data_IF_366623172142
#
_entry.id   IF_366623172142
#
_cell.length_a   1.000
_cell.length_b   1.000
_cell.length_c   1.000
_cell.angle_alpha   90.00
_cell.angle_beta   90.00
_cell.angle_gamma   90.00
#
_symmetry.space_group_name_H-M   'P 1'
#
loop_
_entity.id
_entity.type
_entity.pdbx_description
1 polymer ?
#
# COMPACT_ATOMS: atom_id res chain seq x y z
N UNK A 1 5.82 -6.37 15.91
CA UNK A 1 5.71 -6.21 14.86
C UNK A 1 5.78 -5.45 13.94
N UNK A 2 6.50 -5.26 13.24
CA UNK A 2 7.12 -3.77 12.38
C UNK A 2 6.01 -2.74 11.91
N UNK A 3 5.80 -1.99 12.75
CA UNK A 3 4.91 -0.86 12.60
C UNK A 3 5.44 0.34 11.73
N UNK A 4 5.43 0.26 10.48
CA UNK A 4 5.97 0.83 9.64
C UNK A 4 5.92 2.49 10.06
N UNK A 5 4.39 2.48 10.09
CA UNK A 5 4.17 4.31 10.24
C UNK A 5 5.03 4.80 11.79
N UNK A 6 5.20 4.04 12.84
CA UNK A 6 5.63 4.36 13.76
C UNK A 6 7.38 4.64 13.60
N UNK A 7 8.21 3.84 12.47
CA UNK A 7 9.96 3.29 12.51
C UNK A 7 9.99 4.47 11.23
N UNK A 8 9.44 4.72 10.09
CA UNK A 8 9.88 4.89 8.91
C UNK A 8 10.13 6.56 8.75
N UNK A 9 11.08 6.98 8.16
CA UNK A 9 11.44 8.76 8.31
C UNK A 9 11.29 8.77 6.92
N UNK A 10 11.30 10.68 6.71
CA UNK A 10 11.65 11.34 5.66
C UNK A 10 12.97 10.30 5.02
N UNK A 11 12.96 10.45 4.01
CA UNK A 11 13.93 9.77 3.00
C UNK A 11 14.13 8.12 3.07
N UNK A 12 13.49 7.78 3.63
CA UNK A 12 13.34 5.88 4.04
C UNK A 12 12.70 5.68 2.62
N UNK A 13 13.47 4.53 2.38
CA UNK A 13 12.75 3.68 1.25
C UNK A 13 12.15 2.35 1.54
N UNK A 14 10.96 2.52 1.46
CA UNK A 14 9.41 1.17 1.40
C UNK A 14 9.52 0.53 0.35
N UNK A 15 9.52 -0.94 0.41
CA UNK A 15 9.49 -1.56 -0.37
C UNK A 15 8.49 -2.61 -0.53
N UNK A 16 7.61 -2.96 -0.89
CA UNK A 16 6.42 -3.80 -0.72
C UNK A 16 7.11 -5.15 -1.66
N UNK A 17 6.44 -6.43 -1.50
CA UNK A 17 6.75 -7.53 -2.21
C UNK A 17 5.78 -8.16 -1.78
N UNK A 18 5.49 -9.18 -3.44
CA UNK A 18 4.10 -10.19 -3.06
C UNK A 18 4.66 -11.21 -2.24
N UNK A 19 4.44 -12.10 -1.56
CA UNK A 19 4.78 -13.10 -1.16
C UNK A 19 4.38 -14.70 -1.76
N UNK A 20 4.69 -15.59 -1.57
CA UNK A 20 4.02 -17.11 -2.33
C UNK A 20 3.50 -17.06 -1.52
N UNK A 21 2.18 -17.53 -2.93
CA UNK A 21 0.82 -17.58 -3.30
C UNK A 21 -0.34 -16.43 -3.29
N UNK A 22 -0.12 -15.02 -3.53
CA UNK A 22 -0.30 -14.14 -4.23
C UNK A 22 -1.23 -14.70 -5.37
N UNK A 23 -2.58 -13.94 -5.95
CA UNK A 23 -3.53 -14.58 -7.07
C UNK A 23 -2.72 -14.05 -7.72
N UNK A 24 -2.61 -14.14 -9.15
CA UNK A 24 -1.94 -13.50 -10.30
C UNK A 24 -0.86 -13.44 -10.47
N UNK A 25 0.20 -13.64 -9.70
CA UNK A 25 1.55 -13.75 -8.77
C UNK A 25 2.41 -14.81 -9.26
N UNK A 26 3.15 -15.22 -9.97
CA UNK A 26 4.30 -16.60 -10.35
C UNK A 26 4.55 -17.37 -8.83
N UNK A 27 4.08 -18.40 -8.28
CA UNK A 27 4.47 -19.16 -7.08
C UNK A 27 6.10 -19.14 -6.42
N UNK A 28 6.89 -19.24 -7.36
CA UNK A 28 8.45 -19.32 -7.45
C UNK A 28 9.18 -18.09 -6.85
N UNK A 29 8.76 -17.01 -7.02
CA UNK A 29 10.25 -16.24 -6.63
C UNK A 29 9.35 -14.62 -6.41
N UNK A 30 9.42 -14.03 -5.06
CA UNK A 30 8.85 -12.91 -4.66
C UNK A 30 8.73 -12.30 -5.52
N UNK A 31 8.01 -10.95 -5.90
CA UNK A 31 7.81 -10.13 -6.99
C UNK A 31 7.95 -8.54 -6.49
N UNK A 32 8.64 -8.00 -6.52
CA UNK A 32 8.11 -6.09 -6.55
C UNK A 32 6.63 -5.77 -6.67
N UNK A 33 6.00 -5.11 -5.82
CA UNK A 33 4.56 -4.43 -6.12
C UNK A 33 4.66 -3.10 -6.36
N UNK A 34 5.73 -2.48 -5.70
CA UNK A 34 6.01 -1.17 -5.59
C UNK A 34 7.29 -0.60 -4.71
N UNK A 35 8.07 0.74 -4.81
CA UNK A 35 8.53 0.90 -3.52
C UNK A 35 8.17 2.21 -4.06
N UNK A 36 8.68 3.20 -3.11
CA UNK A 36 8.25 4.62 -2.67
C UNK A 36 9.48 5.06 -1.92
N UNK A 37 9.86 6.19 -1.68
CA UNK A 37 10.34 7.16 -0.33
C UNK A 37 9.54 7.93 0.24
N UNK A 38 9.64 8.11 1.17
CA UNK A 38 8.74 8.90 2.30
C UNK A 38 9.55 10.48 2.06
N UNK A 39 8.11 10.86 1.50
CA UNK A 39 8.24 12.15 0.78
C UNK A 39 7.89 13.39 2.06
N UNK A 40 6.92 12.88 2.43
CA UNK A 40 5.93 13.61 3.42
C UNK A 40 5.28 12.95 4.29
N UNK A 41 4.86 13.18 5.75
CA UNK A 41 4.45 12.98 6.47
C UNK A 41 3.14 13.70 7.28
N UNK A 42 1.81 12.91 7.20
CA UNK A 42 0.66 14.14 7.46
C UNK A 42 0.29 13.04 8.75
N UNK A 43 -0.60 13.86 9.69
CA UNK A 43 -1.55 13.31 10.55
C UNK A 43 -2.79 12.33 9.59
N UNK A 44 -3.71 11.91 9.98
CA UNK A 44 -5.02 11.34 9.52
C UNK A 44 -5.67 12.54 8.38
N UNK A 45 -5.95 13.22 9.98
CA UNK A 45 -6.58 14.42 9.72
C UNK A 45 -6.20 15.48 8.37
N UNK A 46 -4.71 15.73 8.61
CA UNK A 46 -4.38 16.96 7.61
C UNK A 46 -4.30 16.26 6.34
N UNK A 47 -4.34 14.66 5.74
CA UNK A 47 -4.25 13.97 4.80
C UNK A 47 -6.13 14.40 4.41
N UNK A 48 -6.74 13.43 5.37
CA UNK A 48 -7.95 14.14 4.93
C UNK A 48 -8.71 15.22 4.20
N UNK A 49 -8.24 16.37 5.09
CA UNK A 49 -8.47 18.22 4.91
C UNK A 49 -8.10 18.36 3.73
N UNK A 50 -6.86 17.87 3.21
CA UNK A 50 -6.29 18.55 2.23
C UNK A 50 -7.07 18.39 0.89
N UNK A 51 -7.37 19.35 -0.04
CA UNK A 51 -8.00 19.24 -0.65
C UNK A 51 -7.22 18.34 -1.94
N UNK A 52 -5.82 18.04 -2.21
CA UNK A 52 -5.01 17.22 -3.25
C UNK A 52 -5.24 16.13 -2.89
N UNK A 53 -6.10 15.33 -1.79
CA UNK A 53 -6.34 14.34 -1.68
C UNK A 53 -7.84 13.53 -1.73
N UNK A 54 -8.19 14.90 -2.19
CA UNK A 54 -9.77 14.56 -2.00
C UNK A 54 -10.54 13.16 -3.27
N UNK A 55 -9.29 13.16 -4.60
CA UNK A 55 -9.69 12.36 -5.47
C UNK A 55 -9.34 10.95 -5.03
N UNK A 56 -8.37 10.79 -3.89
CA UNK A 56 -8.17 9.58 -3.45
C UNK A 56 -9.33 8.87 -2.27
N UNK A 57 -9.98 9.57 -1.95
CA UNK A 57 -11.40 9.07 -1.17
C UNK A 57 -12.00 8.02 -2.24
N UNK A 58 -12.29 6.86 -2.00
CA UNK A 58 -13.20 5.90 -1.90
C UNK A 58 -14.69 6.65 -2.76
N UNK A 59 -14.81 5.95 -4.12
CA UNK A 59 -15.96 6.41 -4.79
C UNK A 59 -16.79 5.16 -5.45
N UNK A 60 -18.20 5.04 -5.07
CA UNK A 60 -18.75 3.89 -5.49
C UNK A 60 -20.00 4.25 -5.82
N UNK A 61 -20.34 4.05 -7.21
CA UNK A 61 -19.96 4.13 -8.27
C UNK A 61 -18.75 4.83 -8.96
N UNK A 62 -17.57 4.27 -9.40
CA UNK A 62 -16.77 4.92 -9.76
C UNK A 62 -15.36 3.83 -10.50
N UNK A 63 -14.72 4.60 -11.18
CA UNK A 63 -13.27 4.10 -11.57
C UNK A 63 -12.84 2.74 -10.81
N UNK A 64 -12.22 1.65 -11.18
CA UNK A 64 -11.78 0.43 -10.74
C UNK A 64 -10.39 1.10 -9.45
N UNK A 65 -9.78 1.96 -9.81
CA UNK A 65 -9.02 2.62 -8.78
C UNK A 65 -9.54 3.33 -7.52
N UNK A 66 -10.74 4.10 -7.72
CA UNK A 66 -11.22 4.67 -6.40
C UNK A 66 -12.06 3.44 -5.84
N UNK A 67 -12.92 2.76 -6.33
CA UNK A 67 -13.50 1.43 -5.92
C UNK A 67 -12.99 0.43 -4.61
N UNK A 68 -11.60 0.07 -5.04
CA UNK A 68 -11.30 -1.19 -4.31
C UNK A 68 -9.80 0.00 -3.72
N UNK A 69 -9.86 0.62 -3.27
CA UNK A 69 -9.05 1.88 -2.44
C UNK A 69 -8.52 0.91 -0.98
N UNK A 70 -7.71 1.58 -0.72
CA UNK A 70 -7.09 1.12 0.46
C UNK A 70 -8.32 1.97 2.18
N UNK A 71 -8.12 1.37 3.29
CA UNK A 71 -9.17 2.47 4.19
C UNK A 71 -8.75 3.33 4.34
N UNK A 72 -8.77 4.95 4.08
CA UNK A 72 -8.77 6.04 4.32
C UNK A 72 -9.46 6.22 5.57
N UNK A 73 -8.56 6.58 6.98
CA UNK A 73 -9.18 7.00 8.21
C UNK A 73 -9.33 8.33 7.99
N UNK A 74 -10.57 8.88 9.69
CA UNK A 74 -10.44 10.12 9.45
C UNK A 74 -10.81 10.08 11.14
N UNK A 75 -11.08 11.21 12.08
CA UNK A 75 -11.33 11.32 13.43
C UNK A 75 -13.21 11.59 12.86
N UNK A 76 -13.94 11.27 13.54
CA UNK A 76 -15.74 11.25 13.18
C UNK A 76 -15.88 13.14 13.75
N UNK A 77 -16.73 13.41 13.25
CA UNK A 77 -17.48 14.72 13.31
C UNK A 77 -16.71 15.20 15.12
N UNK A 78 -17.30 14.27 16.03
CA UNK A 78 -17.04 14.80 17.53
C UNK A 78 -15.41 14.93 18.19
N UNK A 79 -14.61 14.40 16.76
CA UNK A 79 -13.13 14.46 17.26
C UNK A 79 -12.80 13.03 17.82
N UNK A 80 -13.73 12.23 18.58
CA UNK A 80 -13.59 10.93 19.20
C UNK A 80 -13.25 9.76 19.02
N UNK A 81 -14.51 9.67 18.20
CA UNK A 81 -14.57 7.97 16.73
C UNK A 81 -13.69 8.14 15.83
N UNK A 82 -12.69 6.98 15.60
CA UNK A 82 -11.90 7.09 13.84
C UNK A 82 -13.70 6.49 13.07
N UNK A 83 -13.28 7.62 12.00
CA UNK A 83 -14.35 6.52 10.81
C UNK A 83 -13.25 6.65 9.18
N UNK A 84 -13.54 5.64 8.66
CA UNK A 84 -12.97 5.36 7.38
C UNK A 84 -14.31 5.25 5.84
N UNK A 85 -13.88 5.20 4.61
CA UNK A 85 -14.80 5.51 3.96
C UNK A 85 -15.07 3.78 3.58
N UNK A 86 -16.23 3.79 3.00
CA UNK A 86 -16.86 2.24 2.56
C UNK A 86 -16.11 2.28 0.92
N UNK A 87 -15.25 0.74 0.84
CA UNK A 87 -14.68 0.36 -0.38
C UNK A 87 -15.45 -0.69 -0.91
N UNK A 88 -15.41 -0.95 -2.12
CA UNK A 88 -15.93 -2.76 -2.44
C UNK A 88 -15.03 -4.23 -1.69
N UNK A 89 -14.08 -3.70 -1.05
CA UNK A 89 -13.64 -4.46 -0.11
C UNK A 89 -14.65 -4.80 1.36
N UNK A 90 -15.54 -3.75 1.77
CA UNK A 90 -16.39 -3.89 3.05
C UNK A 90 -17.43 -3.60 2.26
N UNK A 91 -17.77 -3.72 0.84
CA UNK A 91 -19.71 -3.24 0.90
C UNK A 91 -20.52 -4.54 1.32
N UNK A 92 -20.26 -5.58 2.40
CA UNK A 92 -20.50 -6.21 2.85
C UNK A 92 -20.81 -5.94 4.46
N UNK A 93 -20.06 -4.72 5.02
CA UNK A 93 -19.33 -4.53 6.17
C UNK A 93 -19.73 -3.06 6.43
N UNK A 94 -20.71 -2.83 6.80
CA UNK A 94 -21.20 -1.13 7.06
C UNK A 94 -20.35 -0.60 8.05
N UNK A 95 -20.25 0.88 7.80
CA UNK A 95 -18.71 1.27 8.58
C UNK A 95 -18.74 1.36 9.58
N UNK A 96 -17.23 0.24 9.71
CA UNK A 96 -17.03 -0.34 10.95
C UNK A 96 -16.28 0.85 11.73
N UNK A 97 -16.90 1.52 12.85
CA UNK A 97 -16.52 2.24 13.70
C UNK A 97 -15.41 1.48 14.74
N UNK A 98 -14.20 1.75 15.13
CA UNK A 98 -13.42 0.92 16.42
C UNK A 98 -13.30 -0.35 15.99
N UNK A 99 -13.41 -1.09 15.20
CA UNK A 99 -12.44 -2.77 14.97
C UNK A 99 -11.07 -2.40 15.26
N UNK A 100 -11.03 -4.17 15.17
CA UNK A 100 -9.72 -4.25 15.79
C UNK A 100 -8.35 -3.51 14.43
N UNK A 101 -9.01 -4.08 13.33
CA UNK A 101 -8.16 -3.52 12.36
C UNK A 101 -8.20 -1.77 12.20
N UNK A 102 -8.88 -1.17 12.83
CA UNK A 102 -8.74 0.47 13.10
C UNK A 102 -7.88 0.47 14.09
N UNK A 103 -8.01 -0.46 15.16
CA UNK A 103 -7.02 0.24 16.30
C UNK A 103 -5.82 -0.20 16.17
N UNK A 104 -5.12 -1.12 14.64
CA UNK A 104 -3.97 -1.69 14.60
C UNK A 104 -3.97 -1.04 13.13
N UNK A 105 -4.40 -0.13 12.45
CA UNK A 105 -4.05 0.67 11.49
C UNK A 105 -3.63 2.38 12.00
N UNK A 106 -4.87 2.48 12.95
CA UNK A 106 -4.50 4.13 13.82
C UNK A 106 -3.49 4.23 14.56
N UNK A 107 -2.93 3.37 15.56
CA UNK A 107 -2.20 2.99 16.36
C UNK A 107 -0.84 4.16 16.18
N UNK A 108 -0.41 4.69 15.16
CA UNK A 108 0.17 6.05 15.04
C UNK A 108 -0.16 7.08 13.92
N UNK A 109 -0.89 8.36 14.36
CA UNK A 109 -1.35 9.55 13.44
C UNK A 109 -0.49 9.66 12.35
N UNK A 110 -0.18 8.97 11.55
CA UNK A 110 0.43 9.27 10.60
C UNK A 110 0.27 8.50 9.18
N UNK A 111 0.25 9.24 8.15
CA UNK A 111 0.09 8.64 6.95
C UNK A 111 1.69 9.16 6.11
N UNK A 112 2.07 7.74 5.66
CA UNK A 112 2.99 8.11 4.75
C UNK A 112 2.89 8.91 3.05
N UNK A 113 3.77 9.78 2.95
CA UNK A 113 3.64 10.13 1.28
C UNK A 113 4.49 9.95 0.90
N UNK A 114 4.58 9.51 -0.58
CA UNK A 114 5.19 10.00 -1.63
C UNK A 114 4.90 10.48 -2.98
N UNK A 115 6.06 11.34 -3.86
CA UNK A 115 6.23 11.78 -5.06
C UNK A 115 7.20 11.05 -5.80
N UNK A 116 8.13 10.45 -4.94
CA UNK A 116 9.16 9.56 -5.87
C UNK A 116 8.66 8.19 -5.31
N UNK A 117 8.29 7.37 -6.67
CA UNK A 117 7.65 5.74 -6.03
C UNK A 117 7.55 5.18 -7.76
N UNK A 118 7.12 4.06 -7.23
CA UNK A 118 7.08 3.12 -8.68
C UNK A 118 5.82 2.22 -8.20
N UNK A 119 4.94 1.93 -8.73
CA UNK A 119 4.15 0.74 -8.38
C UNK A 119 3.43 0.25 -9.68
N UNK A 120 4.31 -0.96 -9.35
CA UNK A 120 4.20 -2.02 -10.51
C UNK A 120 2.97 -3.11 -10.72
N UNK A 121 2.23 -3.00 -9.78
CA UNK A 121 1.15 -4.23 -9.24
C UNK A 121 1.77 -5.52 -9.98
N UNK A 122 0.88 -6.04 -10.82
CA UNK A 122 0.56 -7.69 -11.10
C UNK A 122 1.85 -7.66 -12.29
N UNK A 123 2.52 -6.79 -12.48
CA UNK A 123 3.78 -6.36 -13.36
C UNK A 123 5.18 -6.26 -12.72
N UNK A 124 5.13 -6.96 -11.90
CA UNK A 124 6.38 -6.38 -10.73
C UNK A 124 7.32 -7.55 -11.51
N UNK A 125 8.77 -6.98 -11.16
CA UNK A 125 9.82 -7.63 -11.38
C UNK A 125 10.33 -8.59 -10.02
N UNK A 126 10.95 -10.25 -10.48
CA UNK A 126 10.96 -10.97 -9.82
C UNK A 126 12.56 -10.74 -9.48
N UNK A 127 12.47 -10.56 -7.77
CA UNK A 127 13.47 -10.28 -7.11
C UNK A 127 14.93 -11.44 -7.19
N UNK A 128 16.07 -10.72 -8.08
CA UNK A 128 16.95 -12.09 -8.16
C UNK A 128 17.16 -12.87 -7.41
N UNK A 129 17.90 -13.76 -6.92
CA UNK A 129 18.39 -14.49 -5.74
C UNK A 129 19.60 -13.68 -5.04
N UNK A 130 20.41 -13.57 -5.83
CA UNK A 130 21.55 -12.67 -4.96
C UNK A 130 21.01 -11.03 -3.79
N UNK A 131 19.97 -10.82 -4.18
CA UNK A 131 19.01 -10.09 -3.46
C UNK A 131 18.00 -10.37 -2.43
N UNK A 132 17.98 -11.49 -2.48
CA UNK A 132 16.51 -12.54 -1.81
C UNK A 132 16.94 -12.32 -0.33
N UNK A 133 18.39 -12.01 0.39
CA UNK A 133 18.88 -11.71 1.87
C UNK A 133 17.96 -10.36 2.12
N UNK A 134 18.46 -9.42 1.42
CA UNK A 134 17.49 -8.46 1.80
C UNK A 134 15.57 -8.45 2.29
N UNK A 135 15.33 -9.38 1.93
CA UNK A 135 13.64 -9.67 1.81
C UNK A 135 13.65 -11.07 2.93
N UNK A 136 12.89 -10.87 3.84
CA UNK A 136 12.96 -11.75 5.13
C UNK A 136 11.49 -12.44 4.54
N UNK A 137 11.97 -13.94 4.38
CA UNK A 137 10.84 -14.39 4.36
C UNK A 137 9.65 -14.45 5.09
N UNK A 138 9.24 -13.60 6.05
CA UNK A 138 8.18 -13.43 7.04
C UNK A 138 8.01 -12.03 7.75
N UNK A 139 7.05 -12.00 8.25
CA UNK A 139 7.08 -10.19 8.84
C UNK A 139 7.77 -10.23 9.63
N UNK A 140 9.20 -9.44 9.63
CA UNK A 140 10.12 -9.15 10.41
C UNK A 140 10.75 -7.83 10.20
N UNK A 141 12.03 -7.30 10.61
CA UNK A 141 12.69 -6.11 10.40
C UNK A 141 13.79 -6.36 10.37
N UNK A 142 14.73 -6.21 9.21
CA UNK A 142 16.28 -6.83 9.16
C UNK A 142 16.70 -5.44 9.18
N UNK A 143 17.88 -4.71 10.19
CA UNK A 143 18.57 -3.60 10.04
C UNK A 143 20.06 -3.86 9.44
N UNK A 144 20.98 -3.19 9.08
CA UNK A 144 22.37 -3.29 8.44
C UNK A 144 22.36 -4.28 7.21
N UNK A 145 22.00 -4.07 6.41
CA UNK A 145 22.66 -4.47 5.12
C UNK A 145 23.27 -4.38 4.76
N UNK A 146 24.57 -5.51 3.65
CA UNK A 146 25.27 -5.10 3.16
C UNK A 146 25.61 -4.34 1.81
N UNK A 147 26.03 -3.13 1.77
CA UNK A 147 26.09 -1.58 1.15
C UNK A 147 26.32 -1.97 -0.42
N UNK A 148 26.81 -3.09 -1.00
CA UNK A 148 27.02 -3.74 -1.66
C UNK A 148 25.85 -4.39 -2.61
N UNK A 149 25.34 -4.86 -1.70
CA UNK A 149 24.04 -5.04 -2.28
C UNK A 149 22.89 -4.09 -2.26
N UNK A 150 22.52 -2.76 -1.07
CA UNK A 150 21.71 -1.94 -1.19
C UNK A 150 22.15 -1.31 -2.64
N UNK A 151 22.77 -1.16 -3.05
CA UNK A 151 23.46 -0.50 -4.49
C UNK A 151 22.69 -0.96 -5.13
N UNK A 152 23.16 -2.51 -5.19
CA UNK A 152 22.71 -3.18 -6.26
C UNK A 152 21.09 -3.04 -6.38
N UNK A 153 20.21 -3.27 -5.45
CA UNK A 153 18.61 -2.86 -5.00
C UNK A 153 18.24 -1.73 -5.66
N UNK A 154 19.65 -0.53 -5.47
CA UNK A 154 19.02 0.66 -5.84
C UNK A 154 18.64 0.89 -7.45
N UNK A 155 19.81 0.29 -7.95
CA UNK A 155 19.96 0.00 -9.67
C UNK A 155 18.78 -0.61 -10.01
N UNK A 156 18.60 -1.67 -9.12
CA UNK A 156 17.58 -2.94 -9.92
C UNK A 156 16.46 -2.11 -10.00
N UNK A 157 15.60 -1.66 -8.29
CA UNK A 157 14.50 -1.18 -8.27
C UNK A 157 14.48 0.79 -9.19
N UNK A 158 15.66 0.85 -9.50
CA UNK A 158 15.69 2.53 -10.51
C UNK A 158 15.36 3.17 -9.89
N UNK A 159 15.63 3.54 -8.28
CA UNK A 159 15.48 4.62 -7.52
C UNK A 159 15.33 5.92 -7.93
N UNK A 160 16.60 6.30 -8.93
CA UNK A 160 16.76 7.13 -9.57
C UNK A 160 15.75 7.92 -10.48
N UNK A 161 15.27 6.80 -10.79
CA UNK A 161 13.58 6.60 -12.03
C UNK A 161 12.55 6.61 -11.88
N UNK A 162 11.68 7.34 -11.08
CA UNK A 162 10.62 6.49 -10.36
C UNK A 162 9.17 6.91 -11.78
N UNK A 163 8.99 5.78 -12.04
CA UNK A 163 8.20 5.40 -13.30
C UNK A 163 6.00 5.97 -12.46
N UNK A 164 5.97 6.16 -11.21
CA UNK A 164 4.58 6.78 -10.74
C UNK A 164 4.02 5.41 -10.86
N UNK A 165 2.94 5.30 -11.14
CA UNK A 165 2.09 4.18 -12.06
C UNK A 165 2.21 3.40 -13.32
N UNK A 166 3.02 2.02 -12.96
CA UNK A 166 3.25 1.58 -13.72
C UNK A 166 2.80 0.39 -14.69
N UNK A 167 1.69 0.27 -13.36
CA UNK A 167 0.90 -1.56 -13.97
C UNK A 167 -0.36 -1.29 -12.90
N UNK A 168 -1.31 -2.32 -13.53
CA UNK A 168 -2.50 -2.51 -12.67
C UNK A 168 -2.26 -3.43 -11.00
N UNK A 169 -3.48 -3.39 -9.99
CA UNK A 169 -3.25 -3.94 -8.94
C UNK A 169 -3.78 -5.95 -9.80
N UNK A 170 -3.34 -6.85 -8.69
CA UNK A 170 -3.60 -8.50 -9.51
C UNK A 170 -4.92 -8.66 -9.42
N UNK A 171 -5.45 -7.64 -8.26
CA UNK A 171 -7.08 -8.22 -7.84
C UNK A 171 -8.03 -7.38 -9.07
N UNK A 172 -7.40 -6.78 -9.70
CA UNK A 172 -8.30 -5.60 -11.06
C UNK A 172 -9.24 -7.05 -11.93
N UNK A 173 -9.07 -8.15 -11.75
CA UNK A 173 -9.20 -8.78 -12.59
C UNK A 173 -10.06 -9.80 -12.37
N UNK A 174 -9.94 -9.53 -10.80
CA UNK A 174 -10.97 -10.50 -9.77
C UNK A 174 -12.54 -10.16 -10.30
N UNK A 175 -13.32 -10.91 -10.43
CA UNK A 175 -14.79 -10.42 -10.84
C UNK A 175 -16.05 -10.57 -9.70
N UNK A 176 -15.11 -11.23 -8.32
CA UNK A 176 -16.23 -10.67 -7.33
C UNK A 176 -15.85 -8.91 -7.30
N UNK A 177 -15.33 -8.25 -7.48
CA UNK A 177 -15.47 -6.58 -7.91
C UNK A 177 -16.06 -6.34 -8.85
N UNK A 178 -15.20 -6.54 -9.68
CA UNK A 178 -15.93 -5.80 -11.03
C UNK A 178 -16.56 -6.81 -11.83
N UNK A 179 -17.00 -7.93 -11.86
CA UNK A 179 -18.05 -9.09 -12.49
C UNK A 179 -19.47 -7.99 -12.73
N UNK A 180 -20.05 -8.08 -13.62
CA UNK A 180 -21.32 -7.56 -13.81
C UNK A 180 -22.48 -8.55 -12.73
N UNK A 181 -22.80 -7.81 -11.91
CA UNK A 181 -23.54 -8.54 -11.53
C UNK A 181 -25.23 -8.64 -12.44
N UNK A 182 -25.22 -10.24 -12.83
CA UNK A 182 -26.20 -10.44 -13.64
C UNK A 182 -27.35 -10.49 -12.90
N UNK A 183 -28.22 -9.53 -12.60
CA UNK A 183 -29.91 -9.20 -12.08
C UNK A 183 -30.61 -10.67 -12.12
N UNK A 184 -30.61 -11.15 -11.15
CA UNK A 184 -32.28 -12.51 -11.28
C UNK A 184 -33.41 -11.54 -11.20
#
# INVERSE_FOLDING_TARGET
>A
MGDIRKYAKLDDIIIGIAGSGQRGLGRYHPQLIYWMRVDVELTFDQYWNDPRFARKRPQIPGPKIRMVGDRTYRHGPDGADWSFETSMHYLASATQHNGGHVVRDTKVDRVLLSQHYTYWGKFGPAVPDHLLPLFPSHRGQKCQHDEALLAELHDFIGLDWPLSLAGEPADWDNPQYFGARTSS
#
